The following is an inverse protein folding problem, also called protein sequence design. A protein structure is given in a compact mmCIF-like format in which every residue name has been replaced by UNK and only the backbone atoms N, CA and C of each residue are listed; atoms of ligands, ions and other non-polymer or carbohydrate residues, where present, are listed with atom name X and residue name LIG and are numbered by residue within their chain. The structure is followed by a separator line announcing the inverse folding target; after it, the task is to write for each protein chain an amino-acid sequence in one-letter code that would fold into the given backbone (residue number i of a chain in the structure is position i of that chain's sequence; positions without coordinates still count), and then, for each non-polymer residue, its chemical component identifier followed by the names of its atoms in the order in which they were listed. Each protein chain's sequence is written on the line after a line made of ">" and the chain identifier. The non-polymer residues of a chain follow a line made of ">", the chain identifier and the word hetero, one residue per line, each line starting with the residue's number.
data_IF_041140539768
#
_entry.id   IF_041140539768
#
_cell.length_a   1.000
_cell.length_b   1.000
_cell.length_c   1.000
_cell.angle_alpha   90.00
_cell.angle_beta   90.00
_cell.angle_gamma   90.00
#
_symmetry.space_group_name_H-M   'P 1'
#
loop_
_entity.id
_entity.type
_entity.pdbx_description
1 polymer ?
#
# COMPACT_ATOMS: atom_id res chain seq x y z
N UNK A 1 -2.99 -34.76 11.50
CA UNK A 1 -3.20 -34.52 13.42
C UNK A 1 -3.83 -33.48 13.68
N UNK A 2 -5.02 -33.37 14.34
CA UNK A 2 -5.69 -32.28 14.78
C UNK A 2 -5.01 -31.54 15.80
N UNK A 3 -4.62 -30.44 15.88
CA UNK A 3 -3.65 -29.36 16.71
C UNK A 3 -4.30 -29.74 18.54
N UNK A 4 -3.49 -29.74 19.20
CA UNK A 4 -3.80 -30.28 20.68
C UNK A 4 -5.58 -28.62 20.92
N UNK A 5 -4.93 -27.51 20.74
CA UNK A 5 -6.11 -26.37 20.56
C UNK A 5 -7.51 -26.84 20.13
N UNK A 6 -7.16 -27.77 19.10
CA UNK A 6 -8.70 -28.02 18.18
C UNK A 6 -8.92 -29.44 19.06
N UNK A 7 -8.73 -30.10 19.81
CA UNK A 7 -9.38 -31.46 20.48
C UNK A 7 -9.54 -30.42 21.69
N UNK A 8 -9.30 -30.03 22.49
CA UNK A 8 -9.81 -29.13 23.28
C UNK A 8 -11.07 -28.36 22.76
N UNK A 9 -11.35 -27.45 22.40
CA UNK A 9 -12.25 -26.93 21.50
C UNK A 9 -13.44 -27.86 21.15
N UNK A 10 -13.39 -29.47 20.81
CA UNK A 10 -14.09 -30.56 20.91
C UNK A 10 -14.44 -30.71 21.83
N UNK A 11 -13.93 -30.53 22.99
CA UNK A 11 -14.32 -31.57 24.20
C UNK A 11 -13.40 -32.75 24.57
N UNK A 12 -12.27 -33.01 23.84
CA UNK A 12 -11.30 -34.13 23.85
C UNK A 12 -10.55 -33.29 24.68
N UNK A 13 -10.28 -34.47 25.80
CA UNK A 13 -8.58 -34.22 26.11
C UNK A 13 -7.94 -34.90 25.07
N UNK A 14 -6.57 -34.12 24.69
CA UNK A 14 -4.92 -34.33 24.37
C UNK A 14 -4.41 -35.34 24.77
N UNK A 15 -3.88 -36.56 24.30
CA UNK A 15 -3.24 -37.47 25.03
C UNK A 15 -2.15 -36.98 25.89
N UNK A 16 -1.36 -35.62 25.32
CA UNK A 16 -0.20 -34.98 26.39
C UNK A 16 -0.75 -34.65 27.63
N UNK A 17 -2.08 -34.33 27.64
CA UNK A 17 -2.54 -33.63 28.76
C UNK A 17 -2.93 -34.91 29.90
N UNK A 18 -3.51 -35.71 29.08
CA UNK A 18 -3.65 -37.32 30.03
C UNK A 18 -2.75 -37.73 31.11
N UNK A 19 -0.94 -37.63 30.72
CA UNK A 19 0.35 -37.84 31.64
C UNK A 19 0.24 -36.86 32.44
N UNK A 20 -0.69 -35.83 32.64
CA UNK A 20 0.13 -34.11 33.59
C UNK A 20 -1.28 -34.56 34.36
N UNK A 21 -1.96 -35.26 34.42
CA UNK A 21 -3.48 -35.88 35.40
C UNK A 21 -2.49 -36.28 36.57
N UNK A 22 -2.98 -35.93 37.73
CA UNK A 22 -2.73 -36.69 39.23
C UNK A 22 -3.28 -37.83 38.89
N UNK A 23 -2.22 -39.06 39.42
CA UNK A 23 -3.27 -40.54 39.75
C UNK A 23 -4.36 -40.66 40.40
N UNK A 24 -4.94 -41.23 39.55
CA UNK A 24 -6.54 -41.24 40.31
C UNK A 24 -7.62 -40.37 40.34
N UNK A 25 -7.25 -39.42 39.12
CA UNK A 25 -7.82 -37.90 38.63
C UNK A 25 -8.73 -38.60 37.45
N UNK A 26 -10.29 -38.75 37.58
CA UNK A 26 -11.22 -38.90 36.51
C UNK A 26 -10.91 -37.59 35.23
N UNK A 27 -10.66 -38.34 34.72
CA UNK A 27 -10.52 -37.63 33.05
C UNK A 27 -11.64 -36.53 32.56
N UNK A 28 -12.82 -37.45 33.44
CA UNK A 28 -14.16 -36.77 32.62
C UNK A 28 -14.47 -35.26 33.81
N UNK A 29 -13.71 -35.05 34.85
CA UNK A 29 -14.18 -34.31 35.99
C UNK A 29 -13.22 -33.14 36.06
N UNK A 30 -12.17 -33.11 34.94
CA UNK A 30 -10.92 -32.12 34.94
C UNK A 30 -11.16 -31.27 34.26
N UNK A 31 -10.78 -29.83 35.14
CA UNK A 31 -11.40 -28.45 34.55
C UNK A 31 -9.99 -27.83 34.23
N UNK A 32 -10.25 -27.68 32.77
CA UNK A 32 -8.84 -27.08 31.75
C UNK A 32 -8.95 -25.54 31.93
N UNK A 33 -8.25 -24.56 32.55
CA UNK A 33 -8.29 -23.14 32.97
C UNK A 33 -6.98 -23.24 31.67
N UNK A 34 -8.20 -22.32 30.79
CA UNK A 34 -7.10 -21.78 29.58
C UNK A 34 -6.52 -20.50 30.43
N UNK A 35 -5.13 -20.68 30.09
CA UNK A 35 -4.35 -19.45 30.90
C UNK A 35 -4.68 -18.37 29.33
N UNK A 36 -5.01 -16.60 29.96
CA UNK A 36 -4.51 -15.59 28.87
C UNK A 36 -2.84 -15.62 28.67
N UNK A 37 -3.46 -15.10 27.38
CA UNK A 37 -1.94 -15.12 26.42
C UNK A 37 -1.08 -14.14 27.37
N UNK A 38 0.39 -14.68 27.00
CA UNK A 38 0.89 -13.81 28.29
C UNK A 38 1.60 -12.24 27.79
N UNK A 39 1.29 -12.06 26.43
CA UNK A 39 1.12 -11.03 25.63
C UNK A 39 0.83 -10.79 24.46
N UNK A 40 0.33 -10.12 24.16
CA UNK A 40 -0.69 -9.42 22.56
C UNK A 40 0.28 -8.43 22.32
N UNK A 41 0.80 -7.99 22.32
CA UNK A 41 1.94 -6.85 21.62
C UNK A 41 2.83 -7.80 20.18
N UNK A 42 2.80 -8.82 19.64
CA UNK A 42 2.85 -9.44 18.67
C UNK A 42 1.66 -9.24 17.56
N UNK A 43 0.25 -9.70 18.08
CA UNK A 43 -0.34 -9.81 17.32
C UNK A 43 -0.73 -8.22 17.13
N UNK A 44 -0.73 -7.27 17.88
CA UNK A 44 -0.93 -5.87 17.90
C UNK A 44 0.01 -5.17 17.11
N UNK A 45 1.25 -5.36 17.29
CA UNK A 45 2.47 -4.67 16.47
C UNK A 45 2.23 -5.14 14.86
N UNK A 46 1.64 -6.19 14.60
CA UNK A 46 1.50 -6.91 12.73
C UNK A 46 -0.14 -6.60 12.54
N UNK A 47 -0.93 -5.57 13.28
CA UNK A 47 -2.06 -4.98 12.77
C UNK A 47 -1.44 -3.47 12.80
N UNK A 48 -0.97 -3.01 13.22
CA UNK A 48 -0.48 -1.64 13.69
C UNK A 48 0.57 -0.71 12.06
N UNK A 49 1.25 -2.22 11.99
CA UNK A 49 2.35 -2.11 10.93
C UNK A 49 1.74 -2.19 9.40
N UNK A 50 0.86 -3.31 9.60
CA UNK A 50 -0.09 -3.62 8.48
C UNK A 50 -0.86 -2.47 7.93
N UNK A 51 -1.65 -1.73 9.11
CA UNK A 51 -2.80 -0.52 8.80
C UNK A 51 -2.11 0.22 8.20
N UNK A 52 -0.95 1.04 8.79
CA UNK A 52 0.44 1.83 8.93
C UNK A 52 1.13 1.57 7.16
N UNK A 53 1.11 0.69 6.81
CA UNK A 53 1.79 0.28 5.38
C UNK A 53 0.78 0.54 4.33
N UNK A 54 -0.59 -0.16 4.48
CA UNK A 54 -1.35 -0.02 3.60
C UNK A 54 -2.07 1.84 3.55
N UNK A 55 -1.97 2.59 4.75
CA UNK A 55 -2.16 4.45 4.85
C UNK A 55 -0.60 4.31 3.54
N UNK A 56 0.62 3.90 4.29
CA UNK A 56 1.61 4.84 3.65
C UNK A 56 1.36 4.58 1.92
N UNK A 57 0.65 3.17 1.44
CA UNK A 57 1.09 2.88 -0.11
C UNK A 57 -0.05 3.82 -0.63
N UNK A 58 -1.26 4.38 -0.03
CA UNK A 58 -2.28 4.70 -1.00
C UNK A 58 -1.69 5.94 -1.05
N UNK A 59 -1.54 6.35 -0.08
CA UNK A 59 -1.16 8.42 -0.06
C UNK A 59 0.39 8.31 -0.94
N UNK A 60 0.79 7.28 -0.87
CA UNK A 60 2.17 7.44 -1.77
C UNK A 60 1.59 7.59 -3.58
N UNK A 61 0.57 6.56 -3.67
CA UNK A 61 -0.15 6.30 -4.78
C UNK A 61 -0.59 8.01 -5.48
N UNK A 62 -1.30 8.15 -4.34
CA UNK A 62 -2.36 9.48 -4.32
C UNK A 62 -1.61 10.81 -4.80
N UNK A 63 -0.04 11.04 -4.21
CA UNK A 63 0.37 11.78 -4.06
C UNK A 63 1.82 11.63 -5.55
N UNK A 64 1.60 10.84 -5.68
CA UNK A 64 2.15 10.61 -7.13
C UNK A 64 1.67 10.33 -8.32
N UNK A 65 -0.12 10.27 -8.20
CA UNK A 65 -0.97 10.60 -9.63
C UNK A 65 -0.96 12.05 -9.59
N UNK A 66 -1.53 12.95 -8.06
CA UNK A 66 -1.27 14.39 -8.75
C UNK A 66 0.05 14.94 -9.12
N UNK A 67 0.95 14.73 -8.50
CA UNK A 67 2.06 14.87 -9.35
C UNK A 67 2.22 15.15 -10.69
N UNK A 68 1.94 13.58 -11.43
CA UNK A 68 1.52 13.60 -12.48
C UNK A 68 0.75 14.29 -13.30
N UNK A 69 -0.40 14.83 -12.83
CA UNK A 69 -1.35 15.46 -13.35
C UNK A 69 -1.16 17.11 -13.33
N UNK A 70 -0.26 17.08 -12.60
CA UNK A 70 -0.24 18.73 -12.27
C UNK A 70 1.35 19.06 -13.03
N UNK A 71 2.58 17.64 -13.49
CA UNK A 71 3.23 18.16 -14.76
C UNK A 71 2.32 18.60 -15.61
N UNK A 72 1.33 17.55 -16.20
CA UNK A 72 0.66 16.97 -17.25
C UNK A 72 -0.01 18.84 -17.63
N UNK A 73 -0.70 19.28 -16.85
CA UNK A 73 -1.53 20.47 -16.51
C UNK A 73 0.06 21.76 -16.88
N UNK A 74 0.74 21.72 -16.25
CA UNK A 74 1.79 23.19 -16.34
C UNK A 74 2.57 22.99 -17.57
N UNK A 75 2.65 21.60 -18.30
CA UNK A 75 3.35 21.66 -19.41
C UNK A 75 2.16 22.05 -20.56
N UNK A 76 1.06 21.32 -20.42
CA UNK A 76 -0.09 21.96 -21.61
C UNK A 76 -0.26 23.47 -21.38
N UNK A 77 -0.61 23.92 -20.47
CA UNK A 77 -0.15 25.36 -20.70
C UNK A 77 0.43 26.24 -20.63
N UNK A 78 2.04 25.71 -20.63
CA UNK A 78 3.08 26.33 -20.73
C UNK A 78 2.97 26.46 -22.40
N UNK A 79 3.05 25.10 -23.21
CA UNK A 79 2.58 25.03 -24.46
C UNK A 79 1.46 25.78 -25.18
N UNK A 80 0.33 26.14 -24.54
CA UNK A 80 -0.43 26.72 -25.20
C UNK A 80 -0.45 28.14 -25.29
N UNK A 81 0.77 28.78 -24.20
CA UNK A 81 1.05 29.82 -24.28
C UNK A 81 2.28 30.17 -25.27
N UNK A 82 3.02 29.12 -25.33
CA UNK A 82 4.00 29.46 -26.41
C UNK A 82 3.63 29.35 -27.92
N UNK A 83 2.30 28.76 -28.31
CA UNK A 83 1.57 28.66 -29.69
C UNK A 83 1.49 30.23 -29.68
N UNK A 84 0.99 30.84 -29.38
CA UNK A 84 0.72 32.71 -30.22
C UNK A 84 1.92 33.31 -29.82
N UNK A 85 3.53 32.79 -29.31
CA UNK A 85 4.29 33.47 -29.02
C UNK A 85 5.48 32.95 -30.11
N UNK A 86 4.48 31.81 -30.97
CA UNK A 86 5.12 31.24 -31.99
C UNK A 86 4.97 31.68 -33.83
N UNK A 87 3.30 31.97 -32.92
CA UNK A 87 2.17 32.67 -34.26
C UNK A 87 2.44 34.00 -34.15
N UNK A 88 2.38 34.63 -33.05
CA UNK A 88 2.79 36.37 -32.71
C UNK A 88 4.14 36.66 -33.09
N UNK A 89 4.82 35.50 -33.12
CA UNK A 89 6.06 36.26 -33.91
C UNK A 89 6.52 36.08 -34.91
N UNK A 90 6.06 36.90 -35.68
CA UNK A 90 6.31 37.70 -36.92
C UNK A 90 7.71 38.26 -36.97
N UNK A 91 8.76 37.72 -36.35
CA UNK A 91 9.97 37.85 -36.53
C UNK A 91 10.43 37.18 -37.24
N UNK A 92 10.28 35.20 -37.16
CA UNK A 92 11.02 34.37 -37.81
C UNK A 92 10.27 34.24 -39.67
N UNK A 93 9.12 34.52 -39.60
CA UNK A 93 8.18 34.20 -40.82
C UNK A 93 9.00 35.33 -41.62
N UNK A 94 8.82 36.75 -41.23
CA UNK A 94 9.32 37.68 -42.12
C UNK A 94 10.60 37.62 -41.90
N UNK A 95 11.72 37.47 -41.46
CA UNK A 95 13.01 37.17 -41.72
C UNK A 95 12.97 35.98 -42.81
N UNK A 96 12.55 34.75 -42.93
CA UNK A 96 12.47 33.97 -43.65
C UNK A 96 11.58 34.25 -45.04
N UNK A 97 10.90 34.86 -45.18
CA UNK A 97 10.19 35.61 -46.53
C UNK A 97 11.50 36.70 -47.42
N UNK A 98 11.88 37.55 -46.52
CA UNK A 98 12.84 38.48 -46.74
C UNK A 98 14.15 37.98 -47.52
N UNK A 99 14.51 37.02 -46.28
CA UNK A 99 15.85 35.90 -46.99
C UNK A 99 15.53 35.27 -48.66
N UNK A 100 14.08 35.06 -48.59
CA UNK A 100 13.97 34.09 -49.76
C UNK A 100 14.11 35.16 -50.95
N UNK A 101 13.65 36.24 -50.85
CA UNK A 101 13.74 37.34 -52.00
C UNK A 101 14.67 38.00 -52.74
N UNK A 102 16.01 37.68 -52.41
CA UNK A 102 17.41 37.80 -52.26
C UNK A 102 18.29 37.22 -53.34
N UNK A 103 17.80 36.38 -53.73
CA UNK A 103 18.72 36.00 -55.01
C UNK A 103 17.77 35.46 -56.12
N UNK A 104 17.29 36.61 -56.82
CA UNK A 104 17.07 36.43 -58.17
C UNK A 104 17.21 37.72 -58.90
N UNK A 105 18.31 38.00 -59.59
CA UNK A 105 18.71 39.38 -60.45
C UNK A 105 20.02 39.13 -60.10
#
# INVERSE_FOLDING_TARGET
>A
MIRPDAQIRAGHLPADLYRQLPDGADARQVVIVQAAPRSYAGPIAVVLAATAGIGATIWLATVAVLQLVTVAATTATAVQAAIPALLGGSGLVTLAVKFSRKDGK
#
